data_IF_027991183230
#
_entry.id   IF_027991183230
#
_cell.length_a   1.000
_cell.length_b   1.000
_cell.length_c   1.000
_cell.angle_alpha   90.00
_cell.angle_beta   90.00
_cell.angle_gamma   90.00
#
_symmetry.space_group_name_H-M   'P 1'
#
loop_
_entity.id
_entity.type
_entity.pdbx_description
1 polymer ?
#
# COMPACT_ATOMS: atom_id res chain seq x y z
N UNK A 1 -22.00 7.77 16.38
CA UNK A 1 -22.26 7.27 17.54
C UNK A 1 -21.20 6.30 17.14
N UNK A 2 -20.75 5.39 18.40
CA UNK A 2 -19.95 4.85 18.38
C UNK A 2 -19.46 3.15 17.29
N UNK A 3 -18.19 3.46 16.29
CA UNK A 3 -18.09 1.82 15.82
C UNK A 3 -17.62 1.28 16.00
N UNK A 4 -17.09 0.92 17.54
CA UNK A 4 -16.44 -0.37 18.67
C UNK A 4 -18.11 -0.51 19.61
N UNK A 5 -18.42 -1.80 19.47
CA UNK A 5 -19.09 -2.19 20.51
C UNK A 5 -18.66 -2.06 21.78
N UNK A 6 -19.23 -2.12 23.29
CA UNK A 6 -18.91 -1.64 24.80
C UNK A 6 -17.97 -2.74 25.03
N UNK A 7 -18.12 -4.33 24.37
CA UNK A 7 -16.91 -5.31 24.74
C UNK A 7 -15.57 -4.97 24.14
N UNK A 8 -16.15 -4.42 23.07
CA UNK A 8 -14.10 -3.90 22.55
C UNK A 8 -13.91 -2.50 23.29
N UNK A 9 -14.67 -1.65 23.70
CA UNK A 9 -13.92 -0.90 24.36
C UNK A 9 -13.37 -1.17 25.77
N UNK A 10 -13.82 -2.18 26.58
CA UNK A 10 -13.51 -2.70 27.37
C UNK A 10 -12.13 -3.15 27.48
N UNK A 11 -12.15 -4.31 26.34
CA UNK A 11 -10.89 -5.19 26.27
C UNK A 11 -9.99 -3.62 25.95
N UNK A 12 -10.10 -2.72 24.84
CA UNK A 12 -9.01 -1.67 24.56
C UNK A 12 -8.51 -0.71 26.00
N UNK A 13 -9.44 -0.94 26.99
CA UNK A 13 -9.26 0.19 28.13
C UNK A 13 -8.18 -1.51 28.73
N UNK A 14 -8.54 -2.45 28.67
CA UNK A 14 -7.78 -3.39 29.16
C UNK A 14 -6.14 -4.12 28.89
N UNK A 15 -5.94 -3.66 27.41
CA UNK A 15 -5.28 -3.57 26.87
C UNK A 15 -3.79 -2.77 27.29
N UNK A 16 -4.83 -1.50 26.73
CA UNK A 16 -3.81 -0.03 27.75
C UNK A 16 -3.56 -0.12 28.96
N UNK A 17 -4.08 -0.63 29.72
CA UNK A 17 -3.87 -0.99 31.44
C UNK A 17 -3.00 -1.87 31.39
N UNK A 18 -2.87 -3.47 31.33
CA UNK A 18 -1.91 -4.44 31.04
C UNK A 18 -0.88 -4.59 30.23
N UNK A 19 -1.01 -4.44 29.36
CA UNK A 19 -0.10 -4.03 28.05
C UNK A 19 0.99 -3.19 28.21
N UNK A 20 2.14 -3.62 29.23
CA UNK A 20 3.34 -2.43 29.27
C UNK A 20 4.28 -2.30 27.61
N UNK A 21 3.85 -2.91 26.95
CA UNK A 21 4.20 -3.10 25.53
C UNK A 21 3.85 -2.30 24.50
N UNK A 22 3.74 -2.97 22.78
CA UNK A 22 3.01 -2.61 21.63
C UNK A 22 1.73 -3.09 21.74
N UNK A 23 0.64 -2.27 21.54
CA UNK A 23 -0.75 -2.77 20.97
C UNK A 23 -0.84 -2.58 19.58
N UNK A 24 -0.53 -3.83 19.02
CA UNK A 24 -0.23 -3.92 17.29
C UNK A 24 -1.94 -3.95 16.93
N UNK A 25 -1.77 -3.18 16.11
CA UNK A 25 -3.09 -3.07 14.92
C UNK A 25 -3.28 -3.63 13.98
N UNK A 26 -3.16 -4.65 13.42
CA UNK A 26 -3.43 -5.26 12.00
C UNK A 26 -4.35 -5.24 11.45
N UNK A 27 -4.68 -4.52 10.08
CA UNK A 27 -5.74 -3.65 9.50
C UNK A 27 -5.24 -4.75 8.07
N UNK A 28 -6.54 -5.53 7.73
CA UNK A 28 -6.84 -5.80 6.43
C UNK A 28 -7.49 -5.86 5.77
N UNK A 29 -7.99 -6.56 4.36
CA UNK A 29 -9.36 -4.84 3.90
C UNK A 29 -10.35 -6.50 3.22
N UNK A 30 -9.98 -7.40 2.42
CA UNK A 30 -10.30 -8.46 1.73
C UNK A 30 -9.82 -9.73 1.89
N UNK A 31 -8.41 -9.46 1.17
CA UNK A 31 -8.12 -11.01 0.63
C UNK A 31 -8.01 -11.97 2.00
N UNK A 32 -7.60 -13.66 1.96
CA UNK A 32 -7.37 -14.25 3.59
C UNK A 32 -5.68 -14.25 3.66
N UNK A 33 -5.40 -14.37 4.58
CA UNK A 33 -3.80 -14.52 5.17
C UNK A 33 -3.36 -15.43 4.20
N UNK A 34 -2.45 -14.85 2.67
CA UNK A 34 -1.30 -15.86 2.31
C UNK A 34 -0.40 -16.73 3.22
N UNK A 35 -0.23 -16.15 4.39
CA UNK A 35 1.14 -16.65 5.30
C UNK A 35 -0.03 -17.32 6.41
N UNK A 36 0.56 -18.43 6.86
CA UNK A 36 0.02 -19.09 8.11
C UNK A 36 0.29 -18.11 9.68
N UNK A 37 -0.61 -17.42 9.55
CA UNK A 37 -0.54 -16.69 11.18
C UNK A 37 -1.18 -17.43 12.25
N UNK A 38 -1.08 -18.70 12.22
CA UNK A 38 -1.00 -19.58 13.64
C UNK A 38 0.28 -19.64 13.93
N UNK A 39 1.44 -19.39 13.33
CA UNK A 39 2.85 -19.44 13.75
C UNK A 39 3.34 -18.39 14.30
N UNK A 40 2.32 -17.16 14.12
CA UNK A 40 2.17 -16.18 14.77
C UNK A 40 2.88 -15.97 16.72
N UNK A 41 3.96 -15.27 17.40
CA UNK A 41 4.32 -15.22 18.01
C UNK A 41 4.50 -13.69 18.61
N UNK A 42 3.18 -13.43 19.91
CA UNK A 42 3.16 -12.27 20.11
C UNK A 42 3.82 -12.13 21.43
N UNK A 43 4.92 -10.82 21.13
CA UNK A 43 5.56 -11.09 22.63
C UNK A 43 5.27 -10.41 23.42
N UNK A 44 5.84 -11.52 24.51
CA UNK A 44 5.39 -10.99 26.26
C UNK A 44 4.85 -9.43 26.21
N UNK A 45 4.39 -8.82 27.02
CA UNK A 45 3.64 -7.51 27.14
C UNK A 45 3.13 -7.16 26.23
N UNK A 46 2.66 -7.44 25.23
CA UNK A 46 2.33 -6.95 23.78
C UNK A 46 1.02 -7.97 23.39
N UNK A 47 0.18 -7.32 22.72
CA UNK A 47 -0.76 -7.06 22.15
C UNK A 47 -0.63 -7.50 20.38
N UNK A 48 -1.67 -8.38 20.29
CA UNK A 48 -2.88 -7.97 18.52
C UNK A 48 -3.80 -7.75 18.61
N UNK A 49 -4.47 -6.73 17.65
CA UNK A 49 -5.80 -6.54 17.79
C UNK A 49 -5.88 -7.10 15.97
N UNK A 50 -6.72 -7.20 15.79
CA UNK A 50 -7.58 -7.60 14.17
C UNK A 50 -8.80 -6.45 14.15
N UNK A 51 -8.14 -5.78 12.75
CA UNK A 51 -9.36 -4.53 12.42
C UNK A 51 -9.54 -5.36 11.21
N UNK A 52 -10.49 -6.06 10.52
CA UNK A 52 -10.71 -6.74 9.38
C UNK A 52 -11.85 -5.98 8.47
N UNK A 53 -11.98 -6.87 7.17
CA UNK A 53 -13.44 -6.54 6.48
C UNK A 53 -14.22 -7.67 6.81
N UNK A 54 -15.58 -7.40 7.24
CA UNK A 54 -16.34 -8.24 7.39
C UNK A 54 -16.00 -9.80 6.21
N UNK A 55 -15.55 -9.60 4.80
CA UNK A 55 -15.58 -11.00 4.59
C UNK A 55 -14.56 -11.92 4.76
N UNK A 56 -13.34 -11.26 5.93
CA UNK A 56 -12.50 -11.86 6.24
C UNK A 56 -13.07 -13.59 6.89
N UNK A 57 -14.14 -12.70 7.66
CA UNK A 57 -14.76 -13.87 8.82
C UNK A 57 -15.08 -15.15 8.51
N UNK A 58 -15.37 -15.57 6.95
CA UNK A 58 -15.36 -16.77 6.76
C UNK A 58 -14.03 -17.60 6.25
N UNK A 59 -12.90 -16.89 6.44
CA UNK A 59 -11.62 -17.43 6.40
C UNK A 59 -10.73 -17.19 7.30
N UNK A 60 -11.22 -17.19 8.72
CA UNK A 60 -10.67 -16.88 10.41
C UNK A 60 -11.23 -18.10 10.94
N UNK A 61 -10.56 -19.29 11.06
CA UNK A 61 -10.88 -20.07 12.15
C UNK A 61 -10.57 -19.97 13.58
N UNK A 62 -11.07 -20.84 14.14
CA UNK A 62 -10.89 -20.29 15.79
C UNK A 62 -8.99 -20.55 15.92
N UNK A 63 -8.31 -20.88 15.84
CA UNK A 63 -6.45 -21.20 15.90
C UNK A 63 -6.31 -19.88 15.26
N UNK A 64 -6.82 -19.07 13.93
CA UNK A 64 -6.18 -17.92 14.02
C UNK A 64 -6.72 -16.91 14.56
N UNK A 65 -8.17 -16.73 14.91
CA UNK A 65 -8.40 -15.33 16.37
C UNK A 65 -7.85 -15.59 17.48
N UNK A 66 -8.12 -17.11 17.65
CA UNK A 66 -7.10 -16.42 19.25
C UNK A 66 -5.29 -16.22 19.24
N UNK A 67 -5.39 -15.69 18.37
CA UNK A 67 -3.88 -14.87 17.52
C UNK A 67 -4.04 -13.22 17.93
N UNK A 68 -5.27 -12.98 17.95
CA UNK A 68 -5.61 -10.96 18.38
C UNK A 68 -6.61 -11.46 19.61
N UNK A 69 -5.38 -10.52 20.48
CA UNK A 69 -6.71 -10.29 21.84
C UNK A 69 -7.84 -9.82 21.52
N UNK A 70 -7.84 -9.03 20.23
CA UNK A 70 -9.27 -8.91 19.99
C UNK A 70 -9.76 -8.57 18.37
N UNK A 71 -10.81 -8.93 18.54
CA UNK A 71 -10.91 -8.72 16.43
C UNK A 71 -12.58 -8.26 16.30
N UNK A 72 -11.71 -6.80 15.35
CA UNK A 72 -12.99 -5.53 15.06
C UNK A 72 -13.14 -5.89 13.81
N UNK A 73 -14.58 -5.95 13.50
CA UNK A 73 -14.89 -6.62 11.99
C UNK A 73 -15.56 -4.99 11.51
N UNK A 74 -15.44 -4.79 10.06
CA UNK A 74 -15.42 -3.10 9.45
C UNK A 74 -16.49 -3.71 8.17
N UNK A 75 -17.37 -3.28 7.90
CA UNK A 75 -18.03 -2.94 6.57
C UNK A 75 -17.11 -1.83 5.34
N UNK A 76 -17.30 -1.83 4.13
CA UNK A 76 -16.78 -1.40 3.48
C UNK A 76 -17.38 -1.88 2.16
N UNK A 77 -17.32 -0.84 1.31
CA UNK A 77 -18.22 -0.83 0.01
C UNK A 77 -17.03 -1.20 -1.15
N UNK A 78 -16.18 -1.73 -1.70
CA UNK A 78 -15.71 -2.40 -1.78
C UNK A 78 -15.17 -1.66 -3.38
N UNK A 79 -16.11 -1.50 -4.26
CA UNK A 79 -15.91 -1.19 -5.52
C UNK A 79 -15.77 0.31 -5.16
N UNK A 80 -16.94 0.97 -4.71
CA UNK A 80 -17.04 2.46 -4.12
C UNK A 80 -14.97 2.40 -3.51
N UNK A 81 -14.97 2.23 -2.42
CA UNK A 81 -13.46 2.10 -2.46
C UNK A 81 -12.34 2.34 -3.27
N UNK A 82 -12.07 1.54 -3.64
CA UNK A 82 -11.74 1.60 -5.42
C UNK A 82 -12.15 2.61 -6.33
N UNK A 83 -13.76 3.60 -6.64
CA UNK A 83 -13.95 4.27 -7.16
C UNK A 83 -13.11 5.45 -7.06
N UNK A 84 -12.81 5.51 -5.87
CA UNK A 84 -11.71 7.20 -5.43
C UNK A 84 -10.25 6.91 -6.29
N UNK A 85 -10.43 7.63 -7.31
CA UNK A 85 -9.13 8.22 -7.77
C UNK A 85 -8.50 7.08 -9.11
N UNK A 86 -7.86 7.77 -10.00
CA UNK A 86 -7.19 6.88 -10.79
C UNK A 86 -5.70 6.52 -10.22
N UNK A 87 -5.32 6.74 -8.55
CA UNK A 87 -4.10 5.72 -8.58
C UNK A 87 -4.75 5.27 -6.83
N UNK A 88 -3.70 3.80 -7.01
CA UNK A 88 -4.03 2.64 -6.27
C UNK A 88 -3.93 3.57 -4.58
N UNK A 89 -3.37 4.52 -4.54
CA UNK A 89 -3.38 5.15 -3.09
C UNK A 89 -4.66 6.25 -2.30
N UNK A 90 -5.32 6.39 -3.36
CA UNK A 90 -6.36 7.45 -3.14
C UNK A 90 -7.81 6.56 -2.29
N UNK A 91 -6.77 5.18 -1.27
CA UNK A 91 -8.42 4.77 -1.00
C UNK A 91 -8.83 5.34 0.43
N UNK A 92 -10.22 5.52 0.53
CA UNK A 92 -10.77 5.64 1.48
C UNK A 92 -11.71 5.02 2.35
N UNK A 93 -11.58 4.40 3.89
CA UNK A 93 -12.03 3.69 4.99
C UNK A 93 -12.50 4.18 5.85
N UNK A 94 -13.90 4.68 6.17
CA UNK A 94 -14.20 5.79 7.06
C UNK A 94 -14.73 4.87 8.16
N UNK A 95 -14.86 3.84 7.65
CA UNK A 95 -14.79 3.04 9.24
C UNK A 95 -13.81 2.56 9.80
N UNK A 96 -12.83 2.20 8.86
CA UNK A 96 -11.04 2.31 9.83
C UNK A 96 -10.63 3.60 10.45
N UNK A 97 -11.00 4.26 9.46
CA UNK A 97 -10.89 5.77 10.47
C UNK A 97 -10.87 6.07 11.55
N UNK A 98 -12.69 5.93 11.66
CA UNK A 98 -13.11 6.22 12.65
C UNK A 98 -12.97 5.04 13.48
N UNK A 99 -12.77 3.66 13.68
CA UNK A 99 -12.09 2.32 14.62
C UNK A 99 -11.14 3.09 14.98
N UNK A 100 -9.97 3.35 14.63
CA UNK A 100 -8.30 4.08 14.46
C UNK A 100 -9.16 5.10 15.22
N UNK A 101 -9.98 6.27 15.28
CA UNK A 101 -9.70 7.23 16.23
C UNK A 101 -10.40 7.22 17.27
N UNK A 102 -11.36 5.54 17.69
CA UNK A 102 -11.92 5.49 19.19
C UNK A 102 -10.62 4.71 20.06
N UNK A 103 -9.98 3.79 19.01
CA UNK A 103 -8.66 3.24 19.68
C UNK A 103 -7.86 4.18 20.27
N UNK A 104 -7.84 5.19 19.57
CA UNK A 104 -6.85 6.80 20.10
C UNK A 104 -7.19 7.43 21.42
N UNK A 105 -8.36 7.40 21.07
CA UNK A 105 -8.80 7.55 22.12
C UNK A 105 -8.96 7.24 23.79
N UNK A 106 -8.25 5.79 23.59
CA UNK A 106 -8.10 4.70 24.86
C UNK A 106 -6.99 4.29 25.15
N UNK A 107 -6.53 4.22 24.03
CA UNK A 107 -4.75 3.19 24.00
C UNK A 107 -3.86 4.54 23.67
N UNK A 108 -2.66 4.72 24.19
CA UNK A 108 -1.72 5.47 23.98
C UNK A 108 -1.18 5.32 22.68
N UNK A 109 -1.10 6.35 21.66
CA UNK A 109 -0.64 6.51 20.71
C UNK A 109 0.42 5.81 20.38
N UNK A 110 1.16 6.16 21.55
CA UNK A 110 3.02 5.55 22.08
C UNK A 110 3.11 4.22 22.00
N UNK A 111 1.99 3.61 22.43
CA UNK A 111 1.78 2.13 22.18
C UNK A 111 1.52 1.89 21.32
N UNK A 112 0.46 2.35 20.55
CA UNK A 112 0.04 1.42 19.53
C UNK A 112 1.06 1.41 18.16
N UNK A 113 1.29 0.00 17.36
CA UNK A 113 1.34 0.54 15.85
C UNK A 113 0.66 -0.08 15.06
N UNK A 114 0.31 1.02 13.66
CA UNK A 114 -0.71 -0.03 12.64
C UNK A 114 -0.05 -1.13 11.98
N UNK A 115 -0.58 -1.72 11.78
CA UNK A 115 0.54 -3.06 10.65
C UNK A 115 -0.55 -3.11 9.91
N UNK A 116 0.10 -3.20 8.15
CA UNK A 116 -0.71 -3.13 7.41
C UNK A 116 0.12 -4.16 5.91
N UNK A 117 -0.29 -5.14 5.37
CA UNK A 117 0.42 -6.14 4.29
C UNK A 117 -0.44 -5.88 2.81
N UNK A 118 -1.69 -4.99 2.56
CA UNK A 118 -1.72 -4.74 1.87
C UNK A 118 -1.09 -3.60 1.06
N UNK A 119 -0.81 -3.38 -0.11
CA UNK A 119 0.38 -1.97 -0.82
C UNK A 119 -0.99 -1.27 -0.62
N UNK A 120 -2.28 -1.09 -1.28
CA UNK A 120 -3.17 -0.50 -1.29
C UNK A 120 -3.57 0.65 -0.25
N UNK A 121 -3.58 0.00 0.70
CA UNK A 121 -3.17 0.88 2.08
C UNK A 121 -2.57 1.23 2.91
N UNK A 122 -1.32 1.48 2.53
CA UNK A 122 -0.33 2.17 2.84
C UNK A 122 -0.18 3.53 3.18
N UNK A 123 -0.62 4.20 2.36
CA UNK A 123 -0.32 5.57 2.26
C UNK A 123 -2.03 5.95 3.35
N UNK A 124 -2.73 4.94 2.98
CA UNK A 124 -4.12 5.45 3.92
C UNK A 124 -3.49 4.91 5.34
N UNK A 125 -2.88 4.06 5.69
CA UNK A 125 -2.30 3.97 7.22
C UNK A 125 -1.59 5.01 7.49
N UNK A 126 -0.58 5.59 6.91
CA UNK A 126 0.12 6.26 7.26
C UNK A 126 -0.09 8.02 7.43
N UNK A 127 -1.52 8.14 6.83
CA UNK A 127 -2.12 9.18 6.58
C UNK A 127 -2.84 9.34 8.74
N UNK A 128 -3.21 7.67 8.61
CA UNK A 128 -4.10 7.66 9.37
C UNK A 128 -2.65 7.99 11.57
N UNK A 129 -1.22 7.50 11.06
CA UNK A 129 -0.24 7.69 11.78
C UNK A 129 -0.04 9.37 12.03
N UNK A 130 -0.06 10.44 10.93
CA UNK A 130 0.60 11.23 11.10
C UNK A 130 -0.71 11.89 11.68
N UNK A 131 -2.01 11.42 11.37
CA UNK A 131 -3.28 12.84 11.94
C UNK A 131 -3.45 12.23 13.37
N UNK A 132 -3.22 11.54 13.92
CA UNK A 132 -3.39 10.46 15.50
C UNK A 132 -2.27 10.60 16.16
N UNK A 133 -0.68 11.13 15.56
CA UNK A 133 0.41 10.87 15.94
C UNK A 133 1.05 9.12 16.92
N UNK A 134 0.41 8.66 15.46
CA UNK A 134 0.85 6.87 16.26
C UNK A 134 2.27 6.60 15.31
N UNK A 135 3.04 6.25 15.99
CA UNK A 135 4.67 5.27 15.21
C UNK A 135 4.73 4.68 14.50
N UNK A 136 4.91 5.32 13.38
CA UNK A 136 5.36 4.47 12.11
C UNK A 136 6.24 5.47 10.74
N UNK A 137 6.34 4.21 10.02
CA UNK A 137 6.13 5.27 8.38
C UNK A 137 5.44 6.26 7.83
N UNK A 138 5.40 7.30 7.76
CA UNK A 138 5.19 8.84 6.94
C UNK A 138 5.07 8.77 5.53
N UNK A 139 4.21 9.60 5.37
CA UNK A 139 4.05 9.75 3.68
C UNK A 139 5.05 9.79 2.72
N UNK A 140 5.91 10.98 3.49
CA UNK A 140 7.35 11.24 2.92
C UNK A 140 8.21 10.04 3.03
N UNK A 141 7.81 9.12 3.77
CA UNK A 141 9.18 7.74 3.83
C UNK A 141 8.57 6.73 3.34
N UNK A 142 6.93 6.60 2.96
CA UNK A 142 6.82 5.56 1.93
C UNK A 142 6.57 6.02 0.14
N UNK A 143 7.02 7.78 0.08
CA UNK A 143 7.12 7.55 -0.94
C UNK A 143 7.88 7.74 -1.95
N UNK A 144 9.18 7.45 -1.20
CA UNK A 144 11.25 6.75 -1.12
C UNK A 144 10.55 5.16 -1.95
N UNK A 145 9.65 4.40 -1.44
CA UNK A 145 10.03 3.38 -1.71
C UNK A 145 8.35 2.65 -2.68
N UNK A 146 7.34 3.35 -2.69
CA UNK A 146 6.37 3.39 -3.78
C UNK A 146 6.48 4.40 -5.04
N UNK A 147 7.06 5.55 -4.52
CA UNK A 147 7.01 6.44 -6.60
C UNK A 147 8.26 5.43 -6.65
N UNK A 148 8.11 4.81 -7.86
CA UNK A 148 9.64 4.56 -8.35
C UNK A 148 10.32 5.76 -9.41
N UNK A 149 10.26 6.70 -9.45
CA UNK A 149 10.82 7.63 -9.89
C UNK A 149 11.89 7.88 -8.45
N UNK A 150 11.27 8.42 -7.18
CA UNK A 150 12.10 8.62 -6.31
C UNK A 150 12.89 7.79 -5.39
N UNK A 151 12.51 6.31 -5.78
CA UNK A 151 13.09 5.01 -5.31
C UNK A 151 14.49 4.64 -6.32
N UNK A 152 14.03 4.97 -7.60
CA UNK A 152 15.22 5.05 -8.74
C UNK A 152 16.36 6.35 -7.91
N UNK A 153 15.63 7.24 -7.93
CA UNK A 153 16.75 9.00 -7.51
C UNK A 153 17.23 8.50 -6.37
N UNK A 154 16.70 7.86 -4.83
CA UNK A 154 17.22 7.70 -4.35
C UNK A 154 18.52 6.75 -4.22
N UNK A 155 18.14 5.65 -4.71
CA UNK A 155 19.11 4.58 -5.23
C UNK A 155 20.14 5.10 -6.17
N UNK A 156 19.88 6.30 -7.08
CA UNK A 156 21.59 6.81 -7.78
C UNK A 156 22.54 7.61 -6.81
N UNK A 157 21.64 8.32 -5.98
CA UNK A 157 22.05 9.29 -4.93
C UNK A 157 23.29 8.28 -3.86
N UNK A 158 22.53 7.26 -3.83
CA UNK A 158 23.53 6.13 -3.01
C UNK A 158 24.34 5.19 -3.63
N UNK A 159 24.96 5.94 -5.39
CA UNK A 159 25.69 4.78 -5.56
C UNK A 159 25.32 3.41 -5.90
N UNK A 160 23.68 3.12 -6.05
CA UNK A 160 22.99 1.64 -5.91
C UNK A 160 22.69 1.53 -7.60
N UNK A 161 23.60 0.69 -8.44
CA UNK A 161 23.16 0.19 -9.84
C UNK A 161 22.08 0.66 -10.17
N UNK A 162 21.54 1.50 -11.08
CA UNK A 162 19.70 1.91 -11.63
C UNK A 162 20.28 2.29 -12.88
N UNK A 163 19.11 0.67 -13.41
CA UNK A 163 18.58 1.11 -14.96
C UNK A 163 18.27 2.70 -15.22
N UNK A 164 18.70 3.13 -16.16
CA UNK A 164 18.74 4.47 -17.08
C UNK A 164 17.20 4.65 -17.20
N UNK A 165 16.21 5.12 -16.39
CA UNK A 165 14.91 5.90 -16.76
C UNK A 165 14.31 7.37 -17.24
N UNK A 166 13.68 7.35 -17.59
CA UNK A 166 12.84 8.20 -18.07
C UNK A 166 11.06 8.29 -17.46
N UNK A 167 10.53 9.27 -17.05
CA UNK A 167 9.05 9.83 -16.32
C UNK A 167 8.14 10.54 -17.14
N UNK A 168 7.27 9.92 -17.59
CA UNK A 168 5.97 10.39 -18.61
C UNK A 168 4.66 10.70 -17.44
N UNK A 169 4.47 12.06 -17.71
CA UNK A 169 2.74 12.24 -16.95
C UNK A 169 2.03 12.85 -17.86
N UNK A 170 2.81 12.80 -18.87
CA UNK A 170 1.60 13.31 -20.12
C UNK A 170 1.66 12.86 -21.04
N UNK A 171 0.42 11.91 -21.72
CA UNK A 171 0.63 11.49 -23.47
C UNK A 171 -0.25 12.02 -24.09
N UNK A 172 -0.53 13.45 -24.42
CA UNK A 172 -1.85 14.40 -25.09
C UNK A 172 -0.80 14.12 -26.21
N UNK A 173 0.46 14.19 -26.37
CA UNK A 173 1.03 14.19 -27.79
C UNK A 173 1.94 12.64 -27.67
N UNK A 174 1.49 11.62 -28.70
CA UNK A 174 2.14 10.41 -28.06
C UNK A 174 3.64 10.37 -29.10
N UNK A 175 3.56 10.88 -30.01
CA UNK A 175 4.56 11.09 -31.30
C UNK A 175 6.33 11.98 -30.36
N UNK A 176 5.66 13.18 -29.72
CA UNK A 176 6.66 13.70 -28.89
C UNK A 176 7.05 13.14 -27.16
N UNK A 177 6.06 12.44 -26.74
CA UNK A 177 6.37 11.41 -26.00
C UNK A 177 7.32 10.26 -26.41
N UNK A 178 7.36 9.78 -27.42
CA UNK A 178 7.96 8.96 -28.26
C UNK A 178 9.87 9.00 -28.56
N UNK A 179 9.46 10.49 -28.98
CA UNK A 179 10.98 11.09 -29.32
C UNK A 179 11.66 11.37 -28.26
N UNK A 180 10.84 11.84 -27.33
CA UNK A 180 11.66 11.84 -25.84
C UNK A 180 12.14 10.86 -24.92
N UNK A 181 11.36 9.83 -25.02
CA UNK A 181 12.02 7.92 -24.93
C UNK A 181 13.11 7.91 -25.02
N UNK A 182 13.01 8.26 -26.94
CA UNK A 182 14.37 7.68 -28.12
C UNK A 182 15.51 8.52 -27.88
N UNK A 183 15.42 9.67 -27.00
CA UNK A 183 16.68 10.89 -26.86
C UNK A 183 17.52 10.06 -26.06
N UNK A 184 16.58 9.43 -24.53
CA UNK A 184 17.46 8.73 -23.27
C UNK A 184 17.44 7.58 -23.50
N UNK A 185 16.56 6.58 -23.98
CA UNK A 185 16.55 5.72 -23.59
C UNK A 185 16.57 4.72 -24.93
N UNK A 186 17.43 2.74 -25.15
CA UNK A 186 16.90 2.24 -25.97
C UNK A 186 16.43 1.02 -26.13
N UNK A 187 16.24 0.30 -26.82
CA UNK A 187 15.34 -0.87 -26.55
C UNK A 187 16.44 -1.95 -26.19
N UNK A 188 15.61 -3.08 -25.45
CA UNK A 188 14.32 -3.22 -25.02
C UNK A 188 14.06 -2.39 -23.47
N UNK A 189 13.01 -1.86 -23.63
CA UNK A 189 11.77 -0.86 -23.00
C UNK A 189 11.39 -1.60 -21.88
N UNK A 190 11.21 -1.16 -20.91
CA UNK A 190 10.33 -1.56 -19.56
C UNK A 190 9.36 -0.37 -18.86
N UNK A 191 7.83 -0.08 -19.32
CA UNK A 191 7.17 0.50 -19.38
C UNK A 191 6.50 -0.08 -18.36
N UNK A 192 6.16 1.36 -16.60
CA UNK A 192 5.23 0.58 -15.62
C UNK A 192 4.55 1.75 -15.35
N UNK A 193 3.14 1.80 -14.69
CA UNK A 193 2.88 2.92 -13.98
C UNK A 193 3.61 3.25 -12.42
N UNK A 194 3.48 4.40 -12.41
CA UNK A 194 4.50 5.33 -10.94
C UNK A 194 4.48 4.36 -9.56
N UNK A 195 3.12 4.22 -9.86
CA UNK A 195 2.29 4.03 -8.71
C UNK A 195 1.91 2.91 -8.86
N UNK A 196 1.97 1.39 -8.15
CA UNK A 196 0.98 0.25 -8.68
C UNK A 196 1.71 -1.01 -8.19
N UNK A 197 0.62 -2.49 -8.32
CA UNK A 197 1.52 -3.70 -7.60
C UNK A 197 1.16 -4.52 -8.60
N UNK A 198 1.87 -5.70 -8.56
CA UNK A 198 1.29 -7.03 -9.05
C UNK A 198 1.71 -7.27 -10.85
N UNK A 199 2.35 -6.24 -10.97
CA UNK A 199 2.94 -5.80 -12.60
C UNK A 199 2.00 -5.41 -13.50
N UNK A 200 0.56 -4.83 -12.24
CA UNK A 200 -0.55 -4.80 -13.30
C UNK A 200 0.60 -3.21 -14.17
N UNK A 201 0.25 -3.07 -15.79
CA UNK A 201 -0.20 -2.04 -16.56
C UNK A 201 1.86 -2.22 -17.34
N UNK A 202 2.86 -2.97 -16.85
CA UNK A 202 3.96 -3.35 -17.16
C UNK A 202 4.34 -4.11 -18.27
N UNK A 203 4.88 -3.12 -19.12
CA UNK A 203 5.32 -3.87 -20.29
C UNK A 203 6.12 -3.90 -20.67
N UNK A 204 6.99 -5.13 -21.78
CA UNK A 204 8.51 -5.04 -22.42
C UNK A 204 8.39 -4.79 -23.66
N UNK A 205 8.93 -3.74 -24.47
CA UNK A 205 8.68 -3.29 -25.54
C UNK A 205 9.92 -3.58 -26.40
N UNK A 206 10.01 -4.42 -27.36
CA UNK A 206 11.47 -4.18 -28.04
C UNK A 206 12.24 -3.48 -29.46
N UNK A 207 11.00 -2.88 -29.66
CA UNK A 207 10.85 -1.90 -30.94
C UNK A 207 10.35 -0.68 -30.78
N UNK A 208 10.14 0.37 -31.71
CA UNK A 208 9.75 1.33 -31.97
C UNK A 208 8.27 1.33 -31.83
N UNK A 209 7.79 0.30 -33.09
CA UNK A 209 6.33 -0.25 -33.48
C UNK A 209 5.54 -0.49 -32.02
N UNK A 210 5.96 -1.11 -30.99
CA UNK A 210 5.45 -2.02 -29.96
C UNK A 210 5.59 -0.71 -28.97
N UNK A 211 6.31 0.19 -28.91
CA UNK A 211 6.37 1.65 -28.21
C UNK A 211 5.05 2.40 -28.59
N UNK A 212 5.01 2.79 -29.85
CA UNK A 212 3.92 3.24 -30.07
C UNK A 212 2.68 2.92 -30.34
N UNK A 213 2.60 2.09 -30.65
CA UNK A 213 1.20 0.71 -30.21
C UNK A 213 0.49 1.33 -28.77
N UNK A 214 1.93 0.62 -27.66
CA UNK A 214 1.26 1.06 -25.90
C UNK A 214 1.25 2.37 -25.77
N UNK A 215 1.83 3.30 -26.50
CA UNK A 215 1.94 4.89 -26.33
C UNK A 215 0.26 4.96 -26.59
N UNK A 216 -0.13 4.31 -27.72
CA UNK A 216 -1.77 5.03 -28.14
C UNK A 216 -2.68 4.08 -27.53
N UNK A 217 -2.05 2.99 -26.92
CA UNK A 217 -3.31 2.04 -26.53
C UNK A 217 -3.41 3.01 -24.94
N UNK A 218 -2.58 3.07 -24.02
CA UNK A 218 -2.13 4.25 -22.84
C UNK A 218 -3.11 5.60 -23.37
N UNK A 219 -2.89 6.53 -23.86
CA UNK A 219 -3.56 7.55 -24.27
C UNK A 219 -5.41 7.47 -24.60
N UNK A 220 -5.51 5.97 -25.18
CA UNK A 220 -6.80 6.03 -25.29
C UNK A 220 -7.54 5.58 -24.21
N UNK A 221 -7.39 5.03 -23.06
CA UNK A 221 -8.01 4.16 -21.77
C UNK A 221 -7.85 5.40 -21.01
N UNK A 222 -7.68 6.45 -21.52
CA UNK A 222 -7.60 8.06 -20.47
C UNK A 222 -6.73 7.72 -19.14
N UNK A 223 -5.83 6.96 -19.18
CA UNK A 223 -4.94 6.84 -18.22
C UNK A 223 -4.04 8.08 -17.77
N UNK A 224 -4.27 8.89 -16.96
CA UNK A 224 -3.56 10.20 -16.52
C UNK A 224 -2.43 9.65 -15.13
N UNK A 225 -2.10 8.55 -15.25
CA UNK A 225 -1.17 8.08 -14.34
C UNK A 225 0.35 8.34 -15.00
N UNK A 226 1.20 8.84 -14.29
CA UNK A 226 2.61 9.32 -14.32
C UNK A 226 3.23 7.70 -14.45
N UNK A 227 3.62 7.73 -15.74
CA UNK A 227 4.59 6.36 -16.15
C UNK A 227 5.93 6.08 -16.01
N UNK A 228 6.58 5.21 -15.17
CA UNK A 228 7.84 5.09 -15.54
C UNK A 228 8.72 4.22 -16.65
N UNK A 229 9.49 4.73 -17.14
CA UNK A 229 10.04 3.95 -18.62
C UNK A 229 11.48 3.64 -18.45
N UNK A 230 11.77 2.41 -18.35
CA UNK A 230 13.23 2.37 -18.07
C UNK A 230 13.85 1.61 -18.78
N UNK A 231 15.29 1.40 -19.29
CA UNK A 231 15.80 0.81 -20.77
C UNK A 231 16.57 -0.03 -19.55
N UNK A 232 15.97 -1.95 -20.03
CA UNK A 232 16.72 -3.22 -19.74
C UNK A 232 17.89 -3.00 -19.27
N UNK A 233 18.61 -2.93 -18.19
CA UNK A 233 19.99 -2.93 -17.70
C UNK A 233 20.37 -4.49 -17.22
N UNK A 234 19.27 -5.32 -16.83
CA UNK A 234 19.76 -6.30 -16.12
C UNK A 234 19.43 -7.90 -16.95
N UNK A 235 20.40 -8.51 -17.69
CA UNK A 235 20.47 -9.86 -17.64
C UNK A 235 20.56 -10.14 -16.41
N UNK A 236 19.61 -10.82 -15.73
CA UNK A 236 19.99 -11.43 -14.77
C UNK A 236 20.72 -13.01 -15.25
N UNK A 237 22.18 -12.83 -15.22
CA UNK A 237 22.67 -14.35 -15.37
C UNK A 237 22.40 -15.37 -14.17
N UNK A 238 21.47 -15.68 -13.54
CA UNK A 238 20.89 -16.62 -12.80
C UNK A 238 21.05 -18.04 -12.93
#
# INVERSE_FOLDING_TARGET
MSLLSTDTLHELERLNNDCKGIVGILIKWRYPFFTDIRSLVVPPNSALVGVFGTPLRRHMDTATVEKFAHVIYYNTDYEKALEGGAHTDEISLPEIAQAIKEIVAIVDCKKLRLIVWEEMLVYFVANLRESFGIPGPTNAELEKIRDKRSMKECALERGIPTAPFLVLSDLANTEEAKTRIESVLSYPLFVKPIYGVASAGNARLNNQEELMAWLLATKNKGHKETLCISQSFFYANL
#
